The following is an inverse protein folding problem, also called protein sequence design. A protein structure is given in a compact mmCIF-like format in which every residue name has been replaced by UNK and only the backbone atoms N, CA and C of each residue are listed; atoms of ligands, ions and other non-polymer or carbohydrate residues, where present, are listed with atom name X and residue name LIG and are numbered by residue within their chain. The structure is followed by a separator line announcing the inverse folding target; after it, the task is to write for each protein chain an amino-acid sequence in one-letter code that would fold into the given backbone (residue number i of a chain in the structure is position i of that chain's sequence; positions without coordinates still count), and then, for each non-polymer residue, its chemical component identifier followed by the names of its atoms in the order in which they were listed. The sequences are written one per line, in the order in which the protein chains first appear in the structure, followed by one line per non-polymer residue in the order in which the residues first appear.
data_IF_532123994911
#
_entry.id   IF_532123994911
#
_cell.length_a   1.000
_cell.length_b   1.000
_cell.length_c   1.000
_cell.angle_alpha   90.00
_cell.angle_beta   90.00
_cell.angle_gamma   90.00
#
_symmetry.space_group_name_H-M   'P 1'
#
loop_
_entity.id
_entity.type
_entity.pdbx_description
1 polymer ?
#
# COMPACT_ATOMS: atom_id res chain seq x y z
N UNK A 1 -5.37 -6.47 -42.19
CA UNK A 1 -5.85 -7.72 -41.53
C UNK A 1 -4.39 -8.57 -40.71
N UNK A 2 -3.24 -8.08 -40.95
CA UNK A 2 -2.24 -8.58 -39.81
C UNK A 2 -1.78 -7.56 -38.78
N UNK A 3 -1.83 -5.77 -39.87
CA UNK A 3 -1.73 -4.62 -39.13
C UNK A 3 -2.76 -4.95 -37.54
N UNK A 4 -4.30 -5.25 -38.45
CA UNK A 4 -5.76 -4.92 -37.23
C UNK A 4 -5.65 -5.83 -36.07
N UNK A 5 -4.62 -7.22 -36.88
CA UNK A 5 -4.89 -8.13 -34.97
C UNK A 5 -3.82 -7.46 -34.46
N UNK A 6 -2.93 -6.99 -34.56
CA UNK A 6 -1.85 -6.28 -33.64
C UNK A 6 -2.26 -5.49 -32.71
N UNK A 7 -3.29 -4.91 -33.81
CA UNK A 7 -3.46 -3.24 -32.94
C UNK A 7 -4.47 -3.62 -31.68
N UNK A 8 -5.42 -5.00 -32.37
CA UNK A 8 -6.59 -5.29 -31.82
C UNK A 8 -5.85 -5.88 -30.64
N UNK A 9 -5.12 -6.83 -30.09
CA UNK A 9 -4.09 -7.48 -29.51
C UNK A 9 -3.97 -6.27 -28.37
N UNK A 10 -3.06 -5.19 -29.43
CA UNK A 10 -2.18 -4.27 -28.17
C UNK A 10 -3.29 -3.28 -27.45
N UNK A 11 -4.61 -3.70 -27.98
CA UNK A 11 -5.78 -2.70 -27.62
C UNK A 11 -6.08 -3.20 -26.10
N UNK A 12 -6.33 -4.43 -26.18
CA UNK A 12 -6.83 -5.75 -25.31
C UNK A 12 -5.81 -5.98 -24.15
N UNK A 13 -4.83 -5.76 -24.87
CA UNK A 13 -3.71 -5.55 -23.68
C UNK A 13 -3.21 -4.25 -22.81
N UNK A 14 -3.47 -3.12 -23.01
CA UNK A 14 -3.89 -1.93 -22.81
C UNK A 14 -4.35 -2.12 -20.73
N UNK A 15 -5.39 -2.52 -20.64
CA UNK A 15 -5.68 -2.43 -19.44
C UNK A 15 -4.75 -3.61 -18.25
N UNK A 16 -4.06 -4.38 -18.73
CA UNK A 16 -3.51 -5.27 -17.87
C UNK A 16 -1.68 -4.59 -17.96
N UNK A 17 -1.62 -3.24 -19.19
CA UNK A 17 -0.08 -2.28 -18.72
C UNK A 17 -0.36 -1.15 -17.92
N UNK A 18 -1.43 -0.50 -18.31
CA UNK A 18 -1.89 0.42 -17.46
C UNK A 18 -2.40 -0.19 -16.16
N UNK A 19 -2.79 -1.32 -15.46
CA UNK A 19 -2.98 -1.71 -14.26
C UNK A 19 -1.74 -1.99 -13.65
N UNK A 20 -0.28 -2.72 -14.15
CA UNK A 20 0.98 -2.84 -13.55
C UNK A 20 1.71 -1.48 -13.54
N UNK A 21 1.22 -0.21 -14.51
CA UNK A 21 1.87 0.61 -14.42
C UNK A 21 1.45 1.75 -13.11
N UNK A 22 0.26 1.62 -13.10
CA UNK A 22 -0.45 2.11 -11.27
C UNK A 22 0.01 1.62 -9.81
N UNK A 23 0.12 0.07 -10.30
CA UNK A 23 0.74 -0.22 -9.28
C UNK A 23 2.26 0.11 -9.22
N UNK A 24 2.71 -0.01 -10.46
CA UNK A 24 4.31 0.26 -10.34
C UNK A 24 4.63 1.58 -9.62
N UNK A 25 3.87 3.06 -10.08
CA UNK A 25 3.53 4.40 -9.88
C UNK A 25 3.44 4.61 -8.09
N UNK A 26 2.10 3.64 -7.33
CA UNK A 26 1.74 3.27 -6.43
C UNK A 26 2.98 3.02 -5.26
N UNK A 27 3.71 1.73 -5.85
CA UNK A 27 5.38 1.24 -4.90
C UNK A 27 6.26 2.30 -5.19
N UNK A 28 6.69 3.09 -6.06
CA UNK A 28 7.23 4.00 -6.09
C UNK A 28 7.21 4.94 -5.26
N UNK A 29 5.65 5.50 -5.34
CA UNK A 29 5.41 6.70 -4.19
C UNK A 29 5.37 6.17 -2.87
N UNK A 30 5.35 4.93 -2.44
CA UNK A 30 5.14 4.67 -1.33
C UNK A 30 6.62 4.31 -0.46
N UNK A 31 7.69 3.59 -1.35
CA UNK A 31 9.03 3.68 -1.05
C UNK A 31 9.17 5.25 -0.63
N UNK A 32 9.32 6.48 -1.50
CA UNK A 32 9.63 7.64 -1.70
C UNK A 32 9.30 8.18 -0.29
N UNK A 33 7.88 7.87 -0.09
CA UNK A 33 7.02 8.28 1.61
C UNK A 33 7.69 7.84 2.37
N UNK A 34 8.45 6.48 2.70
CA UNK A 34 8.96 5.68 2.97
C UNK A 34 10.52 6.42 3.53
N UNK A 35 10.94 6.64 2.58
CA UNK A 35 12.28 7.35 2.58
C UNK A 35 12.74 8.28 3.40
N UNK A 36 11.70 9.06 2.46
CA UNK A 36 11.71 10.74 3.39
C UNK A 36 11.73 10.60 5.04
N UNK A 37 10.48 9.72 5.19
CA UNK A 37 10.13 9.78 6.70
C UNK A 37 11.56 9.17 7.28
N UNK A 38 12.37 8.01 6.66
CA UNK A 38 13.28 7.67 7.39
C UNK A 38 14.23 8.60 7.80
N UNK A 39 14.77 9.19 6.67
CA UNK A 39 15.56 10.15 6.14
C UNK A 39 15.15 11.91 7.34
N UNK A 40 13.71 11.77 7.65
CA UNK A 40 13.46 13.07 8.30
C UNK A 40 13.75 12.63 9.62
N UNK A 41 13.32 11.43 10.33
CA UNK A 41 13.68 10.65 11.63
C UNK A 41 15.01 10.86 12.14
N UNK A 42 15.84 10.47 11.09
CA UNK A 42 17.45 11.00 11.22
C UNK A 42 18.33 12.25 11.38
N UNK A 43 17.26 13.11 10.55
CA UNK A 43 17.44 14.38 10.90
C UNK A 43 17.24 14.93 12.17
N UNK A 44 15.49 14.70 12.26
CA UNK A 44 15.41 15.14 13.76
C UNK A 44 16.25 14.60 14.92
N UNK A 45 16.47 13.36 14.87
CA UNK A 45 17.08 12.45 16.15
C UNK A 45 18.51 13.32 16.45
N UNK A 46 19.61 13.83 15.04
CA UNK A 46 20.47 14.11 14.83
C UNK A 46 20.35 15.87 15.83
N UNK A 47 19.36 16.28 15.34
CA UNK A 47 18.52 17.72 15.60
C UNK A 47 18.68 17.75 17.30
N UNK A 48 17.82 16.67 17.51
CA UNK A 48 17.54 16.48 19.04
C UNK A 48 18.85 16.57 19.98
N UNK A 49 19.58 15.30 19.60
CA UNK A 49 20.86 15.01 19.75
C UNK A 49 21.53 16.12 20.63
N UNK A 50 22.18 17.07 19.08
CA UNK A 50 22.58 18.50 19.61
C UNK A 50 21.66 19.62 20.62
N UNK A 51 20.73 20.05 20.22
CA UNK A 51 19.71 20.65 21.39
C UNK A 51 20.12 20.08 22.48
N UNK A 52 19.79 18.92 22.66
CA UNK A 52 20.09 17.98 24.21
C UNK A 52 21.73 18.27 25.01
N UNK A 53 22.98 18.56 24.17
CA UNK A 53 23.95 18.38 24.26
C UNK A 53 24.04 19.92 24.84
N UNK A 54 23.65 20.66 24.42
CA UNK A 54 23.73 22.17 24.23
C UNK A 54 23.00 22.92 25.81
N UNK A 55 21.93 21.56 26.24
CA UNK A 55 20.52 22.36 27.32
C UNK A 55 21.80 21.99 28.77
N UNK A 56 21.39 22.57 29.83
CA UNK A 56 22.07 22.74 30.55
C UNK A 56 20.85 22.96 32.26
N UNK A 57 20.23 23.16 31.85
CA UNK A 57 18.80 23.15 32.87
C UNK A 57 17.87 21.99 32.67
N UNK A 58 17.85 21.11 33.80
CA UNK A 58 16.85 19.96 33.51
C UNK A 58 15.09 20.21 33.16
N UNK A 59 14.93 21.39 33.26
CA UNK A 59 13.77 21.85 32.98
C UNK A 59 13.40 22.24 31.21
N UNK A 60 14.64 23.00 30.91
CA UNK A 60 14.40 23.27 29.37
C UNK A 60 14.54 22.06 28.71
N UNK A 61 15.35 21.11 29.10
CA UNK A 61 15.13 19.33 28.49
C UNK A 61 14.19 18.51 28.03
N UNK A 62 13.09 18.73 29.71
CA UNK A 62 12.31 17.99 29.52
C UNK A 62 11.21 19.23 28.13
N UNK A 63 11.36 20.01 28.39
CA UNK A 63 10.28 20.57 27.58
C UNK A 63 11.09 20.76 25.77
N UNK A 64 12.22 20.36 25.77
CA UNK A 64 12.68 19.80 24.78
C UNK A 64 12.28 18.39 24.03
N UNK A 65 11.95 17.60 24.75
CA UNK A 65 11.87 16.09 24.54
C UNK A 65 10.29 16.24 24.71
N UNK A 66 9.31 17.13 25.40
CA UNK A 66 8.11 17.33 24.99
C UNK A 66 8.10 18.08 23.59
N UNK A 67 8.61 18.86 23.12
CA UNK A 67 8.41 19.61 21.69
C UNK A 67 9.08 18.51 20.90
N UNK A 68 10.10 17.45 20.97
CA UNK A 68 10.43 16.03 19.92
C UNK A 68 8.99 15.54 20.00
N UNK A 69 8.66 14.84 21.13
CA UNK A 69 7.66 14.39 20.78
C UNK A 69 6.14 14.45 19.94
N UNK A 70 5.73 15.58 20.13
CA UNK A 70 4.77 16.68 19.31
C UNK A 70 4.78 16.07 17.67
N UNK A 71 6.26 17.16 17.92
CA UNK A 71 7.16 17.12 16.13
C UNK A 71 6.76 15.23 16.18
N UNK A 72 7.32 14.55 16.74
CA UNK A 72 7.05 13.21 16.13
C UNK A 72 5.62 12.56 15.62
N UNK A 73 4.58 13.05 16.53
CA UNK A 73 3.00 12.75 16.50
C UNK A 73 2.79 13.82 15.04
N UNK A 74 2.96 14.55 14.92
CA UNK A 74 2.78 15.89 13.51
C UNK A 74 3.54 14.93 12.66
N UNK A 75 4.98 14.37 12.86
CA UNK A 75 5.17 13.54 10.93
C UNK A 75 4.44 11.71 11.00
N UNK A 76 4.47 11.63 11.89
CA UNK A 76 3.41 9.84 11.69
C UNK A 76 2.37 10.68 11.12
N UNK A 77 1.53 11.70 11.57
CA UNK A 77 -0.24 11.97 11.00
C UNK A 77 0.27 12.38 9.47
N UNK A 78 1.51 13.41 9.08
CA UNK A 78 1.57 13.78 7.76
C UNK A 78 1.95 12.31 6.93
N UNK A 79 2.67 11.64 7.67
CA UNK A 79 3.10 10.09 6.31
C UNK A 79 1.92 9.36 6.57
N UNK A 80 1.30 8.69 7.54
CA UNK A 80 -0.37 8.72 7.27
C UNK A 80 -0.76 9.08 6.43
N UNK A 81 -1.55 10.90 6.24
CA UNK A 81 -2.14 11.07 5.20
C UNK A 81 -1.72 11.16 4.05
N UNK A 82 -0.15 11.12 3.62
CA UNK A 82 0.65 10.79 2.40
C UNK A 82 0.13 9.05 1.64
N UNK A 83 0.35 8.43 2.63
CA UNK A 83 0.32 6.80 2.66
C UNK A 83 -1.49 6.56 2.06
N UNK A 84 -2.33 7.09 2.73
CA UNK A 84 -3.87 6.60 2.77
C UNK A 84 -4.30 7.97 1.46
N UNK A 85 -4.18 8.75 0.93
CA UNK A 85 -3.75 9.21 -0.44
C UNK A 85 -3.58 8.77 -1.28
N UNK A 86 -2.18 8.46 -1.25
CA UNK A 86 -1.45 7.85 -2.27
C UNK A 86 -2.54 6.32 -2.57
N UNK A 87 -2.64 5.45 -1.76
CA UNK A 87 -3.68 4.63 -2.28
C UNK A 87 -5.47 4.77 -2.25
N UNK A 88 -5.75 5.92 -1.92
CA UNK A 88 -6.89 6.43 -2.52
C UNK A 88 -6.98 6.93 -3.74
N UNK A 89 -5.72 7.67 -4.72
CA UNK A 89 -5.70 7.89 -5.83
C UNK A 89 -5.56 6.69 -6.43
N UNK A 90 -4.48 5.98 -6.11
CA UNK A 90 -4.05 4.46 -7.04
C UNK A 90 -5.60 3.66 -6.92
N UNK A 91 -6.63 3.39 -6.27
CA UNK A 91 -7.98 3.30 -5.97
C UNK A 91 -8.53 3.61 -6.81
N UNK A 92 -9.07 5.04 -7.62
CA UNK A 92 -9.24 5.84 -8.44
C UNK A 92 -9.50 5.10 -9.43
N UNK A 93 -7.85 5.64 -9.92
CA UNK A 93 -7.31 5.25 -11.24
C UNK A 93 -7.89 4.01 -11.62
N UNK A 94 -8.24 2.69 -10.58
CA UNK A 94 -8.38 1.49 -10.92
C UNK A 94 -10.06 1.20 -11.04
N UNK A 95 -10.76 1.98 -10.47
CA UNK A 95 -12.14 2.10 -10.57
C UNK A 95 -12.17 2.91 -12.15
N UNK A 96 -11.70 3.90 -12.22
CA UNK A 96 -12.00 4.02 -13.70
C UNK A 96 -11.80 3.12 -14.81
N UNK A 97 -10.55 2.36 -14.45
CA UNK A 97 -9.80 1.49 -15.19
C UNK A 97 -11.01 0.40 -15.51
N UNK A 98 -11.81 0.46 -14.43
CA UNK A 98 -12.80 -0.85 -14.77
C UNK A 98 -13.84 -0.62 -15.34
N UNK A 99 -14.07 0.49 -14.68
CA UNK A 99 -15.78 1.59 -15.82
C UNK A 99 -15.35 1.36 -17.33
N UNK A 100 -14.29 1.87 -17.73
CA UNK A 100 -14.38 1.67 -18.95
C UNK A 100 -13.83 0.66 -19.17
N UNK A 101 -13.65 -0.38 -18.76
CA UNK A 101 -13.48 -1.68 -19.41
C UNK A 101 -14.45 -2.31 -19.18
N UNK A 102 -15.53 -1.93 -18.40
CA UNK A 102 -17.06 -2.48 -18.11
C UNK A 102 -18.05 -1.90 -19.48
N UNK A 103 -17.75 -0.47 -19.71
CA UNK A 103 -18.85 -0.13 -20.35
C UNK A 103 -18.29 -0.50 -22.16
N UNK A 104 -16.35 -0.69 -22.72
CA UNK A 104 -16.38 -1.06 -23.55
C UNK A 104 -16.92 -2.50 -23.87
N UNK A 105 -16.91 -3.62 -22.64
CA UNK A 105 -17.47 -5.00 -22.63
C UNK A 105 -18.93 -4.68 -23.01
N UNK A 106 -19.63 -3.92 -22.62
CA UNK A 106 -21.05 -3.92 -22.66
C UNK A 106 -21.02 -3.43 -24.07
N UNK A 107 -20.60 -2.62 -25.12
CA UNK A 107 -21.02 -2.40 -26.11
C UNK A 107 -20.21 -3.42 -27.49
N UNK A 108 -19.16 -4.42 -26.65
CA UNK A 108 -18.84 -5.58 -27.46
C UNK A 108 -19.42 -6.70 -26.94
N UNK A 109 -19.96 -7.09 -26.38
CA UNK A 109 -20.62 -8.52 -26.10
C UNK A 109 -21.67 -8.30 -25.33
N UNK A 110 -22.62 -7.56 -25.00
CA UNK A 110 -23.79 -6.97 -24.39
C UNK A 110 -23.96 -7.00 -22.81
N UNK A 111 -25.16 -6.55 -22.79
CA UNK A 111 -25.53 -6.24 -20.96
C UNK A 111 -25.22 -7.93 -20.47
N UNK A 112 -26.00 -8.90 -20.93
CA UNK A 112 -25.88 -10.39 -20.16
C UNK A 112 -24.87 -10.87 -19.80
N UNK A 113 -23.17 -10.22 -20.31
CA UNK A 113 -21.89 -10.66 -20.66
C UNK A 113 -21.19 -10.02 -19.54
N UNK A 114 -22.03 -9.22 -18.97
CA UNK A 114 -21.52 -7.56 -17.87
C UNK A 114 -21.96 -7.82 -16.80
N UNK A 115 -23.38 -8.13 -16.80
CA UNK A 115 -23.98 -8.57 -15.61
C UNK A 115 -23.16 -10.24 -14.57
N UNK A 116 -22.87 -10.95 -15.75
CA UNK A 116 -22.52 -12.29 -15.50
C UNK A 116 -21.32 -11.48 -14.71
N UNK A 117 -20.41 -10.74 -15.30
CA UNK A 117 -18.77 -10.26 -14.77
C UNK A 117 -19.09 -9.41 -13.32
N UNK A 118 -19.87 -8.25 -13.32
CA UNK A 118 -20.15 -7.97 -12.22
C UNK A 118 -20.76 -8.44 -11.14
N UNK A 119 -22.00 -10.22 -11.31
CA UNK A 119 -21.74 -10.81 -10.42
C UNK A 119 -20.66 -11.83 -9.53
N UNK A 120 -19.59 -12.35 -10.77
CA UNK A 120 -18.52 -12.69 -10.19
C UNK A 120 -17.54 -12.12 -9.41
N UNK A 121 -17.72 -10.97 -9.73
CA UNK A 121 -16.29 -9.67 -9.31
C UNK A 121 -16.97 -9.51 -7.98
N UNK A 122 -18.46 -9.09 -7.87
CA UNK A 122 -19.22 -9.24 -6.38
C UNK A 122 -18.64 -10.08 -5.26
N UNK A 123 -18.30 -11.63 -5.66
CA UNK A 123 -19.12 -12.47 -4.93
C UNK A 123 -17.21 -12.75 -4.58
N UNK A 124 -16.41 -12.38 -5.47
CA UNK A 124 -14.97 -12.15 -4.92
C UNK A 124 -14.72 -11.39 -4.34
N UNK A 125 -15.33 -10.05 -4.40
CA UNK A 125 -15.38 -9.05 -3.35
C UNK A 125 -15.89 -9.41 -2.11
N UNK A 126 -16.44 -9.87 -2.15
CA UNK A 126 -17.16 -10.84 -0.77
C UNK A 126 -16.43 -11.65 -0.38
N UNK A 127 -15.31 -12.23 -1.24
CA UNK A 127 -14.70 -13.62 -0.52
C UNK A 127 -13.30 -13.09 0.64
N UNK A 128 -12.66 -11.76 -1.02
CA UNK A 128 -11.78 -11.40 0.40
C UNK A 128 -11.74 -10.50 0.84
N UNK A 129 -13.06 -9.95 1.17
CA UNK A 129 -13.20 -8.89 2.35
C UNK A 129 -13.74 -9.99 3.42
N UNK A 130 -14.34 -11.09 3.46
CA UNK A 130 -14.61 -12.32 4.48
C UNK A 130 -13.13 -12.60 5.21
N UNK A 131 -12.17 -12.98 4.07
CA UNK A 131 -10.46 -12.89 4.03
C UNK A 131 -9.82 -12.17 5.24
N UNK A 132 -10.27 -10.82 4.96
CA UNK A 132 -9.73 -9.96 5.93
C UNK A 132 -10.78 -9.52 7.45
N UNK A 133 -11.35 -10.40 7.25
CA UNK A 133 -12.05 -9.78 8.80
C UNK A 133 -11.44 -10.41 9.83
N UNK A 134 -11.65 -9.44 11.09
CA UNK A 134 -11.13 -9.51 11.99
C UNK A 134 -10.49 -10.88 13.12
N UNK A 135 -11.27 -11.85 12.67
CA UNK A 135 -10.49 -12.90 13.12
C UNK A 135 -9.65 -13.65 12.68
N UNK A 136 -8.85 -13.03 11.78
CA UNK A 136 -7.74 -13.65 11.27
C UNK A 136 -6.30 -12.88 11.77
N UNK A 137 -6.66 -12.12 12.66
CA UNK A 137 -5.91 -10.83 13.15
C UNK A 137 -5.77 -11.73 14.55
N UNK A 138 -6.02 -12.30 15.45
CA UNK A 138 -6.27 -13.26 16.43
C UNK A 138 -5.57 -14.34 16.77
N UNK A 139 -5.07 -14.83 15.39
CA UNK A 139 -4.47 -16.05 15.28
C UNK A 139 -2.70 -16.05 14.98
N UNK A 140 -2.05 -16.20 16.43
CA UNK A 140 -0.98 -16.06 16.18
C UNK A 140 -0.47 -16.97 14.96
N UNK A 141 0.51 -16.51 14.32
CA UNK A 141 1.52 -16.96 13.37
C UNK A 141 1.88 -18.33 13.55
N UNK A 142 1.49 -19.58 12.56
CA UNK A 142 2.11 -21.36 12.85
C UNK A 142 3.41 -21.07 13.51
N UNK A 143 3.58 -21.56 14.87
CA UNK A 143 5.14 -21.76 14.80
C UNK A 143 5.78 -22.73 14.37
N UNK A 144 6.51 -22.37 12.94
CA UNK A 144 7.66 -23.25 13.03
C UNK A 144 8.78 -23.63 13.72
N UNK A 145 8.69 -24.15 14.32
CA UNK A 145 9.77 -24.68 15.59
C UNK A 145 9.47 -26.42 15.67
N UNK A 146 10.00 -26.91 14.81
CA UNK A 146 10.57 -28.33 14.84
C UNK A 146 10.87 -29.41 13.49
N UNK A 147 12.04 -28.98 13.52
CA UNK A 147 13.20 -29.66 12.69
C UNK A 147 14.46 -29.29 13.08
N UNK A 148 15.13 -29.30 14.29
CA UNK A 148 16.55 -29.08 14.66
C UNK A 148 16.72 -29.35 15.74
N UNK A 149 16.87 -30.62 16.42
CA UNK A 149 17.01 -31.60 17.48
C UNK A 149 16.93 -33.26 17.44
N UNK A 150 17.74 -33.92 16.55
CA UNK A 150 17.82 -35.12 16.69
C UNK A 150 18.87 -35.67 16.13
N UNK A 151 20.15 -35.34 16.46
CA UNK A 151 21.59 -36.61 16.43
C UNK A 151 22.39 -35.87 17.02
N UNK A 152 22.63 -36.04 18.38
CA UNK A 152 24.36 -36.33 18.83
C UNK A 152 23.74 -37.25 20.22
N UNK A 153 23.63 -38.67 20.15
CA UNK A 153 24.11 -39.42 21.05
C UNK A 153 25.15 -40.17 21.04
N UNK A 154 26.34 -40.38 22.31
CA UNK A 154 27.00 -40.96 22.75
C UNK A 154 27.55 -41.96 21.52
#
# INVERSE_FOLDING_TARGET
MREDMIKDMTEKMKPITTMAEVNKSTAEQLISIQTEYMTDMFNAGVAQMKALSEVKEPKAAFELQIKYFKDLEARLNNVAEKDMATLAAAKEQFMDLIEKSVSEMTEVYGLDNVTKFMQTSQEKLEEVTKSFSPEMIGKKPPSTAKTASQKSAH
#
